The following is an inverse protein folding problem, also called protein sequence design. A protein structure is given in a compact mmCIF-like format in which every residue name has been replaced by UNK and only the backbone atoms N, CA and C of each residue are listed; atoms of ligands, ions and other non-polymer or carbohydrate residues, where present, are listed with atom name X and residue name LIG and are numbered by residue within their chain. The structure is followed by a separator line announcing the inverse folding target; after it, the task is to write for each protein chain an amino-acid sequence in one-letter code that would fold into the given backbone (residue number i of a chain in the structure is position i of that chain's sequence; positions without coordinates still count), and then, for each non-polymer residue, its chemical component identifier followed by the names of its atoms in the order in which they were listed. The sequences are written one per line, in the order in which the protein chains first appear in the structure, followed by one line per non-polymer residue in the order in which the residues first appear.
data_IF_353658000319
#
_entry.id   IF_353658000319
#
_cell.length_a   1.000
_cell.length_b   1.000
_cell.length_c   1.000
_cell.angle_alpha   90.00
_cell.angle_beta   90.00
_cell.angle_gamma   90.00
#
_symmetry.space_group_name_H-M   'P 1'
#
loop_
_entity.id
_entity.type
_entity.pdbx_description
1 polymer ?
#
# COMPACT_ATOMS: atom_id res chain seq x y z
N UNK A 1 7.97 -1.34 10.56
CA UNK A 1 8.59 -1.55 9.20
C UNK A 1 10.20 -1.77 9.80
N UNK A 2 11.05 -2.62 9.04
CA UNK A 2 12.28 -2.63 9.39
C UNK A 2 13.43 -2.80 8.61
N UNK A 3 14.38 -2.64 8.23
CA UNK A 3 15.36 -2.57 7.38
C UNK A 3 16.74 -3.38 8.03
N UNK A 4 17.66 -4.35 7.54
CA UNK A 4 18.86 -4.65 7.77
C UNK A 4 19.65 -3.73 7.81
N UNK A 5 20.84 -3.78 8.64
CA UNK A 5 21.52 -2.85 8.90
C UNK A 5 22.38 -2.10 7.46
N UNK A 6 22.86 -3.06 6.81
CA UNK A 6 23.43 -2.94 5.64
C UNK A 6 22.87 -2.73 4.78
N UNK A 7 20.95 -2.90 4.53
CA UNK A 7 20.04 -2.85 3.62
C UNK A 7 20.09 -0.75 3.31
N UNK A 8 20.66 0.07 2.73
CA UNK A 8 20.65 1.46 2.59
C UNK A 8 19.74 1.64 1.94
N UNK A 9 19.11 1.80 0.52
CA UNK A 9 18.21 1.76 0.01
C UNK A 9 17.01 2.05 0.73
N UNK A 10 16.83 0.41 1.42
CA UNK A 10 15.19 0.40 2.43
C UNK A 10 15.48 1.01 3.66
N UNK A 11 16.43 1.81 4.48
CA UNK A 11 16.73 2.50 5.43
C UNK A 11 16.11 3.90 4.31
N UNK A 12 16.45 4.32 3.50
CA UNK A 12 16.16 5.50 2.66
C UNK A 12 14.63 5.48 2.40
N UNK A 13 13.85 4.21 2.43
CA UNK A 13 12.82 3.81 1.90
C UNK A 13 11.73 4.15 3.23
N UNK A 14 12.30 4.21 4.40
CA UNK A 14 12.00 4.14 5.86
C UNK A 14 12.21 6.25 6.52
N UNK A 15 13.46 6.39 5.77
CA UNK A 15 13.56 7.85 5.89
C UNK A 15 12.78 8.95 5.23
N UNK A 16 12.05 8.57 3.75
CA UNK A 16 11.30 9.06 3.29
C UNK A 16 9.40 8.76 3.31
N UNK A 17 9.61 7.95 4.58
CA UNK A 17 8.19 7.85 5.08
C UNK A 17 8.16 8.87 6.43
N UNK A 18 9.28 8.79 6.70
CA UNK A 18 9.43 9.51 8.04
C UNK A 18 9.57 11.14 7.55
N UNK A 19 10.17 11.40 6.53
CA UNK A 19 9.79 12.53 6.28
C UNK A 19 8.60 13.12 5.68
N UNK A 20 8.10 12.55 5.03
CA UNK A 20 6.25 12.80 4.38
C UNK A 20 5.69 12.78 5.38
N UNK A 21 5.73 12.10 6.86
CA UNK A 21 4.82 11.85 8.04
C UNK A 21 5.10 13.79 8.58
N UNK A 22 6.37 13.61 8.40
CA UNK A 22 6.42 15.37 9.24
C UNK A 22 5.73 16.86 8.39
N UNK A 23 5.78 16.52 6.41
CA UNK A 23 5.73 17.54 6.32
C UNK A 23 4.02 17.55 6.23
N UNK A 24 3.50 16.16 6.12
CA UNK A 24 1.98 16.11 5.97
C UNK A 24 1.45 16.28 7.35
N UNK A 25 2.42 16.22 8.51
CA UNK A 25 2.11 16.83 10.18
C UNK A 25 1.84 18.44 10.01
N UNK A 26 2.86 19.15 8.71
CA UNK A 26 2.75 20.67 8.98
C UNK A 26 2.20 21.45 8.15
N UNK A 27 1.46 20.53 7.43
CA UNK A 27 0.85 21.15 6.29
C UNK A 27 -0.93 21.13 7.15
N UNK A 28 -1.66 22.38 7.29
CA UNK A 28 -2.49 22.72 7.79
C UNK A 28 -3.76 22.15 7.12
N UNK A 29 -3.65 22.31 5.80
CA UNK A 29 -4.61 21.59 4.49
C UNK A 29 -4.71 20.08 4.46
N UNK A 30 -3.76 19.44 4.77
CA UNK A 30 -3.65 18.23 4.21
C UNK A 30 -3.56 17.32 5.66
N UNK A 31 -2.92 17.78 6.85
CA UNK A 31 -3.17 16.77 7.97
C UNK A 31 -4.80 16.80 8.79
N UNK A 32 -5.45 17.65 8.53
CA UNK A 32 -6.58 17.07 8.80
C UNK A 32 -7.06 15.91 8.07
N UNK A 33 -6.56 15.91 7.36
CA UNK A 33 -7.44 14.46 6.09
C UNK A 33 -6.70 12.66 6.16
N UNK A 34 -5.04 13.62 6.26
CA UNK A 34 -4.43 12.49 6.31
C UNK A 34 -3.25 12.54 7.14
N UNK A 35 -2.47 11.43 7.45
CA UNK A 35 -1.72 11.12 8.44
C UNK A 35 -1.01 9.92 8.24
N UNK A 36 0.61 9.76 8.05
CA UNK A 36 1.37 8.75 7.74
C UNK A 36 1.79 8.73 8.83
N UNK A 37 2.31 7.64 9.29
CA UNK A 37 2.61 6.97 10.68
C UNK A 37 3.68 5.75 10.29
N UNK A 38 4.62 5.55 10.40
CA UNK A 38 5.67 4.50 10.59
C UNK A 38 5.40 3.31 11.88
N UNK A 39 4.98 2.07 12.12
CA UNK A 39 5.23 1.91 13.17
C UNK A 39 6.24 0.93 13.63
N UNK A 40 6.88 1.72 14.86
CA UNK A 40 8.03 1.43 15.47
C UNK A 40 7.66 -0.11 15.95
N UNK A 41 9.04 -0.95 16.25
CA UNK A 41 8.62 -2.58 17.06
C UNK A 41 7.57 -3.16 16.41
N UNK A 42 7.06 -3.30 15.33
CA UNK A 42 5.98 -3.97 14.52
C UNK A 42 6.12 -5.95 15.03
N UNK A 43 5.55 -5.93 15.92
CA UNK A 43 5.43 -7.71 16.29
C UNK A 43 3.72 -7.79 16.51
N UNK A 44 4.30 -9.28 17.18
CA UNK A 44 2.92 -9.96 17.20
C UNK A 44 1.66 -9.46 17.86
N UNK A 45 1.89 -8.77 19.27
CA UNK A 45 1.24 -7.90 20.11
C UNK A 45 0.63 -7.26 19.42
N UNK A 46 1.13 -5.90 18.35
CA UNK A 46 0.77 -4.86 17.92
C UNK A 46 -0.03 -5.34 16.53
N UNK A 47 0.25 -6.49 15.87
CA UNK A 47 -0.22 -6.68 14.61
C UNK A 47 -1.77 -7.18 15.19
N UNK A 48 -1.74 -8.23 16.70
CA UNK A 48 -3.23 -7.89 17.25
C UNK A 48 -4.40 -7.12 17.11
N UNK A 49 -4.09 -6.07 17.05
CA UNK A 49 -4.68 -4.56 17.52
C UNK A 49 -4.39 -3.95 15.77
N UNK A 50 -3.45 -3.67 14.99
CA UNK A 50 -3.77 -2.93 13.92
C UNK A 50 -4.02 -3.63 12.40
N UNK A 51 -4.32 -5.53 12.79
CA UNK A 51 -4.90 -5.92 11.76
C UNK A 51 -6.15 -5.95 11.58
N UNK A 52 -7.05 -5.68 12.75
CA UNK A 52 -8.57 -6.02 12.72
C UNK A 52 -8.99 -4.36 12.73
N UNK A 53 -8.23 -3.28 12.94
CA UNK A 53 -8.08 -1.50 12.83
C UNK A 53 -8.03 -1.41 11.13
N UNK A 54 -7.64 -2.36 10.36
CA UNK A 54 -7.38 -2.08 9.09
C UNK A 54 -8.33 -1.88 8.11
N UNK A 55 -8.73 -0.79 7.41
CA UNK A 55 -10.00 -0.94 6.46
C UNK A 55 -9.55 -1.38 5.08
N UNK A 56 -8.20 -0.69 4.70
CA UNK A 56 -7.76 -1.28 3.55
C UNK A 56 -6.51 -1.72 3.25
N UNK A 57 -6.38 -3.10 3.18
CA UNK A 57 -4.57 -3.94 3.07
C UNK A 57 -3.78 -3.59 1.84
N UNK A 58 -2.94 -3.42 1.74
CA UNK A 58 -1.96 -2.92 0.60
C UNK A 58 -0.84 -3.93 1.00
N UNK A 59 -1.23 -5.17 -0.22
CA UNK A 59 -0.28 -6.06 -0.79
C UNK A 59 0.45 -5.71 -1.82
N UNK A 60 1.38 -5.36 -2.02
CA UNK A 60 1.86 -4.62 -3.09
C UNK A 60 3.60 -4.98 -3.47
N UNK A 61 3.97 -6.47 -3.25
CA UNK A 61 5.04 -6.67 -3.94
C UNK A 61 5.02 -7.03 -5.82
N UNK A 62 6.00 -6.09 -6.13
CA UNK A 62 6.11 -7.04 -7.31
C UNK A 62 5.86 -8.24 -7.80
N UNK A 63 4.96 -8.52 -8.79
CA UNK A 63 4.79 -9.98 -9.37
C UNK A 63 5.89 -10.59 -9.71
N UNK A 64 5.99 -11.68 -9.39
CA UNK A 64 6.73 -12.89 -9.24
C UNK A 64 8.23 -12.64 -8.01
N UNK A 65 7.94 -12.06 -7.13
CA UNK A 65 8.68 -11.54 -5.84
C UNK A 65 7.94 -12.19 -4.45
N UNK A 66 6.45 -12.64 -4.03
CA UNK A 66 6.28 -13.17 -2.96
C UNK A 66 5.91 -14.23 -3.18
N UNK A 67 6.55 -15.31 -2.34
CA UNK A 67 6.19 -16.51 -3.11
C UNK A 67 4.67 -17.10 -2.50
N UNK A 68 4.17 -16.53 -1.20
CA UNK A 68 2.91 -16.64 -0.71
C UNK A 68 2.39 -14.93 0.19
N UNK A 69 3.00 -15.07 1.53
CA UNK A 69 2.84 -13.93 2.51
C UNK A 69 1.27 -14.92 3.56
N UNK A 70 1.21 -14.41 4.37
CA UNK A 70 0.20 -14.42 5.39
C UNK A 70 -0.05 -12.83 5.88
N UNK A 71 0.06 -11.89 5.42
CA UNK A 71 -0.41 -10.77 5.89
C UNK A 71 -1.62 -10.63 5.61
N UNK A 72 -1.31 -10.59 4.30
CA UNK A 72 -3.05 -10.40 2.83
C UNK A 72 -4.12 -11.30 3.41
N UNK A 73 -3.69 -12.69 4.26
CA UNK A 73 -5.42 -13.31 4.67
C UNK A 73 -5.29 -13.31 5.67
N UNK A 74 -4.69 -12.81 6.82
CA UNK A 74 -4.94 -12.05 8.05
C UNK A 74 -5.93 -10.77 7.86
N UNK A 75 -5.65 -10.02 7.35
CA UNK A 75 -6.06 -8.76 6.86
C UNK A 75 -7.31 -9.06 6.28
N UNK A 76 -7.59 -9.67 5.32
CA UNK A 76 -8.59 -10.38 4.50
C UNK A 76 -9.83 -11.12 5.81
N UNK A 77 -9.09 -12.15 6.47
CA UNK A 77 -10.27 -12.68 8.09
C UNK A 77 -10.53 -11.77 8.81
N UNK A 78 -10.01 -10.49 8.85
CA UNK A 78 -10.71 -9.08 10.02
C UNK A 78 -11.20 -8.08 9.06
N UNK A 79 -11.75 -8.72 7.81
CA UNK A 79 -12.25 -7.50 7.13
C UNK A 79 -11.76 -6.66 6.62
N UNK A 80 -10.77 -6.25 6.34
CA UNK A 80 -9.62 -5.32 5.55
C UNK A 80 -10.03 -5.79 3.94
N UNK A 81 -10.48 -5.22 3.16
CA UNK A 81 -10.29 -5.01 1.78
C UNK A 81 -8.75 -4.94 1.31
N UNK A 82 -8.73 -5.89 0.02
CA UNK A 82 -7.73 -6.32 -0.32
C UNK A 82 -7.18 -5.28 -1.61
N UNK A 83 -5.85 -3.95 -2.03
CA UNK A 83 -5.43 -3.55 -2.60
C UNK A 83 -3.96 -4.44 -2.78
N UNK A 84 -4.17 -5.16 -4.12
CA UNK A 84 -2.86 -5.39 -3.99
C UNK A 84 -2.28 -6.11 -5.62
N UNK A 85 -1.50 -6.58 -5.47
CA UNK A 85 -0.81 -6.88 -7.10
C UNK A 85 -0.92 -8.75 -6.92
N UNK A 86 -1.34 -9.21 -8.41
CA UNK A 86 -1.58 -10.35 -8.65
C UNK A 86 -0.06 -11.41 -8.42
N UNK A 87 -0.03 -11.31 -7.38
CA UNK A 87 1.42 -12.40 -6.18
C UNK A 87 1.32 -12.58 -5.42
N UNK A 88 1.96 -13.61 -5.04
CA UNK A 88 1.64 -14.37 -3.54
C UNK A 88 0.45 -15.19 -3.91
N UNK A 89 -0.36 -14.92 -2.19
CA UNK A 89 -1.60 -15.50 -1.88
C UNK A 89 -2.45 -14.55 -2.18
N UNK A 90 -2.17 -13.74 -3.14
CA UNK A 90 -3.34 -12.55 -3.60
C UNK A 90 -4.42 -13.15 -4.78
N UNK A 91 -3.13 -14.27 -5.04
CA UNK A 91 -3.82 -15.08 -6.48
C UNK A 91 -4.63 -15.89 -5.98
N UNK A 92 -4.72 -17.02 -5.23
CA UNK A 92 -5.81 -17.99 -4.40
C UNK A 92 -7.28 -17.15 -3.92
N UNK A 93 -6.70 -15.59 -3.00
CA UNK A 93 -7.14 -14.90 -2.63
C UNK A 93 -8.73 -14.46 -4.03
N UNK A 94 -8.01 -14.22 -4.68
CA UNK A 94 -8.97 -13.64 -6.07
C UNK A 94 -9.54 -14.56 -6.73
N UNK A 95 -8.93 -15.64 -6.85
CA UNK A 95 -10.05 -17.06 -7.31
C UNK A 95 -10.78 -17.38 -6.40
N UNK A 96 -10.84 -17.70 -4.82
CA UNK A 96 -11.71 -17.71 -3.69
C UNK A 96 -13.07 -17.07 -3.84
N UNK A 97 -13.01 -15.27 -3.74
CA UNK A 97 -13.29 -14.11 -3.39
C UNK A 97 -14.20 -13.67 -4.95
N UNK A 98 -13.64 -13.95 -5.95
CA UNK A 98 -13.82 -13.82 -7.52
C UNK A 98 -13.72 -11.89 -7.37
N UNK A 99 -13.17 -11.42 -8.31
CA UNK A 99 -12.94 -10.05 -9.11
C UNK A 99 -13.51 -8.99 -8.38
N UNK A 100 -14.84 -8.84 -8.31
CA UNK A 100 -15.44 -8.28 -7.72
C UNK A 100 -15.27 -7.86 -6.09
N UNK A 101 -14.33 -8.38 -5.58
CA UNK A 101 -14.48 -7.95 -4.29
C UNK A 101 -12.57 -7.87 -3.88
N UNK A 102 -11.64 -7.89 -4.52
CA UNK A 102 -10.76 -7.40 -4.53
C UNK A 102 -10.17 -6.55 -5.63
N UNK A 103 -9.51 -5.69 -5.25
CA UNK A 103 -9.02 -4.39 -5.96
C UNK A 103 -7.12 -5.04 -6.39
N UNK A 104 -7.32 -5.28 -7.28
CA UNK A 104 -5.67 -5.68 -8.15
C UNK A 104 -5.30 -4.74 -8.97
N UNK A 105 -4.11 -4.93 -9.23
CA UNK A 105 -3.17 -3.61 -10.54
C UNK A 105 -1.68 -4.07 -10.64
N UNK A 106 -1.14 -3.82 -11.78
CA UNK A 106 0.15 -3.93 -12.21
C UNK A 106 0.23 -4.59 -12.71
N UNK A 107 1.65 -5.10 -13.53
CA UNK A 107 1.92 -6.19 -14.53
C UNK A 107 1.66 -7.54 -13.79
N UNK A 108 1.47 -8.52 -15.07
CA UNK A 108 1.37 -9.58 -14.43
C UNK A 108 2.66 -10.32 -13.87
N UNK A 109 2.83 -11.81 -13.20
CA UNK A 109 4.09 -12.78 -13.44
C UNK A 109 4.63 -12.59 -14.57
N UNK A 110 4.42 -12.77 -15.46
CA UNK A 110 4.76 -13.69 -16.60
C UNK A 110 5.52 -12.37 -17.54
N UNK A 111 4.66 -11.03 -17.67
CA UNK A 111 5.04 -10.06 -17.79
C UNK A 111 6.80 -9.31 -17.64
N UNK A 112 6.62 -9.57 -16.01
CA UNK A 112 7.44 -9.04 -15.01
C UNK A 112 8.86 -9.71 -15.85
N UNK A 113 8.32 -11.28 -15.49
CA UNK A 113 9.81 -12.25 -15.81
C UNK A 113 10.42 -12.21 -17.55
N UNK A 114 9.29 -11.89 -17.81
CA UNK A 114 10.04 -11.34 -19.52
C UNK A 114 10.47 -10.03 -19.07
N UNK A 115 10.03 -9.53 -18.54
CA UNK A 115 11.56 -7.68 -18.44
C UNK A 115 12.82 -8.04 -17.81
N UNK A 116 12.93 -8.97 -17.06
CA UNK A 116 14.01 -9.34 -16.62
C UNK A 116 14.59 -10.39 -17.27
N UNK A 117 14.25 -10.95 -18.20
CA UNK A 117 14.69 -11.86 -19.36
C UNK A 117 15.46 -11.04 -20.69
N UNK A 118 14.70 -10.10 -20.84
CA UNK A 118 14.73 -9.23 -22.16
C UNK A 118 15.56 -8.00 -21.55
N UNK A 119 15.91 -8.12 -20.51
CA UNK A 119 16.46 -6.72 -19.88
C UNK A 119 15.62 -5.26 -20.74
N UNK A 120 14.57 -5.14 -20.90
CA UNK A 120 14.34 -4.40 -21.70
C UNK A 120 13.42 -3.11 -20.51
N UNK A 121 13.04 -3.23 -19.51
CA UNK A 121 12.71 -2.27 -18.27
C UNK A 121 13.48 -1.25 -18.25
N UNK A 122 12.77 0.19 -18.41
CA UNK A 122 13.47 0.91 -18.78
C UNK A 122 12.92 2.68 -17.83
N UNK A 123 13.13 2.37 -16.76
CA UNK A 123 12.63 3.19 -15.32
C UNK A 123 12.82 4.52 -15.65
N UNK A 124 14.27 4.90 -16.42
CA UNK A 124 14.40 6.62 -16.94
C UNK A 124 12.96 6.85 -17.97
N UNK A 125 12.80 6.08 -18.87
CA UNK A 125 12.07 6.27 -20.32
C UNK A 125 10.67 6.51 -19.46
N UNK A 126 10.03 5.97 -18.36
CA UNK A 126 8.86 5.98 -17.56
C UNK A 126 8.95 7.03 -17.16
N UNK A 127 10.05 7.64 -15.84
CA UNK A 127 9.58 8.74 -15.59
C UNK A 127 9.93 9.95 -16.56
N UNK A 128 10.65 10.06 -17.56
CA UNK A 128 10.70 11.05 -18.68
C UNK A 128 9.06 11.21 -19.69
N UNK A 129 8.28 10.25 -19.63
CA UNK A 129 7.11 10.10 -21.24
C UNK A 129 6.02 10.08 -19.99
N UNK A 130 5.83 10.08 -18.34
CA UNK A 130 4.89 9.84 -17.93
C UNK A 130 4.77 11.54 -16.75
N UNK A 131 4.30 12.15 -17.08
CA UNK A 131 3.86 13.34 -16.28
C UNK A 131 3.69 13.48 -15.24
N UNK A 132 2.88 11.96 -14.54
CA UNK A 132 2.33 11.98 -13.00
C UNK A 132 3.51 10.57 -12.53
N UNK A 133 4.03 9.93 -12.86
CA UNK A 133 4.90 9.75 -12.60
C UNK A 133 6.33 10.48 -11.73
N UNK A 134 6.56 11.18 -13.54
CA UNK A 134 7.40 11.72 -12.97
C UNK A 134 6.96 12.89 -11.59
N UNK A 135 5.60 13.33 -11.90
CA UNK A 135 5.66 14.64 -10.57
C UNK A 135 5.38 13.72 -9.24
N UNK A 136 5.39 12.43 -8.80
CA UNK A 136 5.36 11.84 -7.61
C UNK A 136 6.70 11.75 -7.69
N UNK A 137 7.83 11.13 -8.36
CA UNK A 137 9.42 10.98 -8.11
C UNK A 137 9.69 11.84 -7.82
N UNK A 138 9.74 13.39 -9.06
CA UNK A 138 10.20 14.77 -8.62
C UNK A 138 9.76 15.06 -6.66
N UNK A 139 8.69 14.61 -6.31
CA UNK A 139 8.63 15.31 -4.94
C UNK A 139 9.08 14.72 -3.70
N UNK A 140 9.89 13.25 -4.38
CA UNK A 140 10.98 13.07 -3.10
C UNK A 140 12.20 14.17 -2.95
N UNK A 141 12.43 14.75 -4.29
CA UNK A 141 13.54 15.82 -3.90
C UNK A 141 12.85 17.48 -3.99
N UNK A 142 11.65 16.98 -3.77
CA UNK A 142 10.94 19.02 -3.60
C UNK A 142 11.61 19.54 -1.92
N UNK A 143 11.49 20.96 -2.48
CA UNK A 143 12.38 21.66 -1.59
C UNK A 143 11.59 21.57 0.03
N UNK A 144 10.31 21.35 -0.12
CA UNK A 144 9.87 20.61 1.43
C UNK A 144 10.23 19.40 1.74
N UNK A 145 10.36 18.39 0.97
CA UNK A 145 11.08 17.32 1.27
C UNK A 145 12.89 17.17 1.93
N UNK A 146 13.23 18.37 1.21
CA UNK A 146 14.78 18.31 1.36
C UNK A 146 14.84 19.13 2.49
N UNK A 147 14.06 19.76 2.82
CA UNK A 147 14.09 20.96 4.12
C UNK A 147 14.01 19.75 5.66
N UNK A 148 12.76 19.04 5.42
CA UNK A 148 12.39 18.34 6.27
C UNK A 148 12.85 17.09 6.51
N UNK A 149 14.08 16.13 5.60
CA UNK A 149 14.75 15.02 5.75
C UNK A 149 15.89 15.37 5.75
N UNK A 150 16.87 14.73 5.58
CA UNK A 150 17.90 14.28 5.03
C UNK A 150 18.24 14.45 3.49
N UNK A 151 18.69 15.01 2.84
CA UNK A 151 18.60 15.41 1.50
C UNK A 151 19.71 14.25 0.82
N UNK A 152 20.81 13.56 1.37
CA UNK A 152 21.72 12.54 0.95
C UNK A 152 20.90 11.41 0.53
N UNK A 153 20.44 11.49 1.93
CA UNK A 153 19.00 9.85 1.44
C UNK A 153 17.99 9.61 0.41
N UNK A 154 16.89 11.37 0.32
CA UNK A 154 16.47 11.10 -0.29
C UNK A 154 16.44 11.63 -1.91
N UNK A 155 18.05 11.95 -2.19
CA UNK A 155 18.45 12.59 -3.18
C UNK A 155 19.00 11.05 -3.70
N UNK A 156 19.67 9.94 -2.91
CA UNK A 156 19.96 8.36 -3.23
C UNK A 156 18.43 7.51 -3.60
N UNK A 157 17.66 7.36 -2.92
CA UNK A 157 16.86 7.15 -3.53
C UNK A 157 16.03 7.47 -4.47
N UNK A 158 16.04 8.75 -4.80
CA UNK A 158 15.30 9.61 -6.21
C UNK A 158 16.34 8.73 -7.34
N UNK A 159 17.59 8.92 -7.18
CA UNK A 159 18.79 8.10 -8.25
C UNK A 159 18.45 7.00 -8.59
N UNK A 160 17.82 6.26 -7.43
CA UNK A 160 17.76 4.45 -7.52
C UNK A 160 16.50 4.30 -8.13
N UNK A 161 15.52 5.06 -7.92
CA UNK A 161 14.36 4.72 -8.50
C UNK A 161 14.03 5.18 -9.81
N UNK A 162 14.77 6.46 -10.10
CA UNK A 162 15.03 6.57 -11.70
C UNK A 162 15.85 5.77 -12.70
N UNK A 163 17.40 5.91 -12.04
CA UNK A 163 18.41 4.94 -12.59
C UNK A 163 18.11 3.15 -12.49
N UNK A 164 17.45 2.80 -11.54
CA UNK A 164 17.41 1.54 -11.89
C UNK A 164 15.98 1.12 -11.31
N UNK A 165 15.20 1.51 -10.63
CA UNK A 165 13.68 0.77 -10.34
C UNK A 165 13.50 -0.68 -9.69
N UNK A 166 14.59 -1.31 -9.55
CA UNK A 166 14.83 -2.63 -9.49
C UNK A 166 13.84 -3.60 -8.93
N UNK A 167 12.44 -3.06 -8.65
CA UNK A 167 11.29 -3.79 -7.94
C UNK A 167 10.14 -3.19 -9.27
N UNK A 168 10.77 -2.33 -10.16
CA UNK A 168 9.45 -1.99 -11.27
C UNK A 168 8.35 -1.36 -10.65
N UNK A 169 8.65 -0.04 -9.54
CA UNK A 169 7.88 0.55 -8.80
C UNK A 169 6.97 1.20 -9.78
N UNK A 170 7.79 1.69 -10.71
CA UNK A 170 7.09 3.05 -11.72
C UNK A 170 6.26 2.31 -12.92
N UNK A 171 6.56 0.76 -13.19
CA UNK A 171 5.71 0.28 -14.21
C UNK A 171 4.18 0.27 -13.41
N UNK A 172 4.06 -0.30 -12.40
CA UNK A 172 2.83 -0.56 -11.37
C UNK A 172 1.96 1.07 -11.36
N UNK A 173 3.07 1.93 -10.78
CA UNK A 173 2.30 2.92 -10.11
C UNK A 173 1.12 4.02 -10.81
N UNK A 174 0.97 4.04 -11.94
CA UNK A 174 -0.50 4.73 -12.54
C UNK A 174 -1.62 3.48 -12.03
N UNK A 175 -1.51 2.38 -12.31
CA UNK A 175 -1.87 1.56 -12.67
C UNK A 175 -2.97 1.58 -10.56
N UNK A 176 -1.73 1.62 -9.81
CA UNK A 176 -1.94 1.75 -8.28
C UNK A 176 -2.79 2.80 -8.59
N UNK A 177 -2.02 4.04 -8.62
CA UNK A 177 -3.12 5.00 -8.19
C UNK A 177 -4.28 4.88 -8.65
N UNK A 178 -4.98 4.52 -9.56
CA UNK A 178 -6.18 4.50 -10.86
C UNK A 178 -6.80 3.60 -9.80
N UNK A 179 -6.28 2.87 -8.88
CA UNK A 179 -6.95 1.27 -8.81
C UNK A 179 -6.96 1.79 -6.72
N UNK A 180 -6.29 2.29 -6.20
CA UNK A 180 -6.45 3.16 -5.10
C UNK A 180 -7.75 4.25 -4.72
N UNK A 181 -7.67 4.94 -6.12
CA UNK A 181 -8.59 6.29 -6.18
C UNK A 181 -9.78 5.30 -5.98
N UNK A 182 -10.02 3.97 -6.88
CA UNK A 182 -11.14 3.50 -7.42
C UNK A 182 -11.99 2.63 -5.81
N UNK A 183 -10.52 1.99 -4.85
CA UNK A 183 -10.72 1.53 -3.69
C UNK A 183 -11.13 2.73 -3.08
N UNK A 184 -10.90 3.92 -2.55
CA UNK A 184 -11.12 4.60 -1.87
C UNK A 184 -12.61 5.33 -1.81
N UNK A 185 -13.17 5.19 -3.75
CA UNK A 185 -14.22 5.55 -3.63
C UNK A 185 -15.75 4.88 -3.44
N UNK A 186 -15.18 3.46 -4.06
CA UNK A 186 -16.00 2.15 -3.31
C UNK A 186 -16.43 2.01 -1.75
N UNK A 187 -15.16 2.48 -1.29
CA UNK A 187 -15.20 2.43 0.54
C UNK A 187 -15.98 2.88 0.66
N UNK A 188 -16.50 4.49 0.46
CA UNK A 188 -16.93 5.76 0.93
C UNK A 188 -18.49 5.20 0.41
N UNK A 189 -18.89 4.55 -0.62
CA UNK A 189 -20.34 4.32 -0.90
C UNK A 189 -20.69 3.34 -0.45
N UNK A 190 -19.86 2.52 -0.22
CA UNK A 190 -20.43 0.81 1.39
C UNK A 190 -20.18 1.66 1.92
N UNK A 191 -19.54 2.33 2.69
CA UNK A 191 -19.67 2.48 4.32
C UNK A 191 -20.68 3.48 4.40
N UNK A 192 -21.52 4.51 3.36
CA UNK A 192 -22.57 5.04 3.16
C UNK A 192 -23.97 4.21 2.94
N UNK A 193 -23.80 3.10 2.44
CA UNK A 193 -24.85 1.98 2.03
C UNK A 193 -25.24 1.02 3.25
N UNK A 194 -24.15 1.16 4.33
CA UNK A 194 -24.10 0.06 5.23
C UNK A 194 -24.56 -1.29 5.43
N UNK A 195 -23.85 -1.71 4.41
CA UNK A 195 -23.40 -3.06 3.83
C UNK A 195 -21.71 -3.85 3.89
N UNK A 196 -21.33 -3.61 4.73
CA UNK A 196 -20.04 -4.17 4.57
C UNK A 196 -20.52 -6.10 4.90
N UNK A 197 -20.58 -6.86 3.31
CA UNK A 197 -20.94 -8.31 3.14
C UNK A 197 -19.05 -8.88 3.54
N UNK A 198 -19.10 -9.53 5.01
CA UNK A 198 -18.01 -10.21 4.73
C UNK A 198 -18.43 -11.70 4.65
N UNK A 199 -18.09 -12.02 2.93
CA UNK A 199 -18.35 -13.47 2.75
C UNK A 199 -17.49 -14.17 3.23
N UNK A 200 -17.86 -15.48 4.48
CA UNK A 200 -17.11 -16.48 4.80
C UNK A 200 -17.22 -17.85 3.56
N UNK A 201 -16.17 -18.02 3.45
CA UNK A 201 -16.20 -19.44 2.56
C UNK A 201 -16.69 -20.73 3.42
N UNK A 202 -17.63 -20.99 4.04
CA UNK A 202 -17.89 -22.33 4.62
C UNK A 202 -19.47 -22.37 5.11
N UNK A 203 -20.13 -23.19 4.81
CA UNK A 203 -21.41 -23.10 5.90
C UNK A 203 -21.50 -23.82 6.97
N UNK A 204 -20.49 -24.36 7.63
CA UNK A 204 -20.47 -25.04 8.59
C UNK A 204 -19.87 -24.14 9.79
N UNK A 205 -19.77 -23.36 9.70
CA UNK A 205 -19.12 -22.01 10.83
C UNK A 205 -19.92 -21.56 11.32
N UNK A 206 -20.66 -22.05 12.16
CA UNK A 206 -22.28 -21.07 13.14
C UNK A 206 -21.18 -19.85 14.12
N UNK A 207 -20.77 -19.11 13.34
CA UNK A 207 -20.36 -17.87 14.07
C UNK A 207 -21.15 -17.16 14.68
N UNK A 208 -21.89 -17.69 15.51
CA UNK A 208 -22.54 -16.58 16.52
C UNK A 208 -22.29 -14.96 16.05
N UNK A 209 -23.32 -14.05 15.91
CA UNK A 209 -22.74 -12.52 15.40
C UNK A 209 -22.24 -12.03 16.62
N UNK A 210 -21.16 -12.16 16.85
CA UNK A 210 -20.77 -11.06 16.80
C UNK A 210 -20.31 -9.96 16.05
N UNK A 211 -21.76 -9.28 15.84
CA UNK A 211 -21.83 -7.55 15.47
C UNK A 211 -20.73 -7.14 16.19
N UNK A 212 -19.69 -7.04 16.01
CA UNK A 212 -19.02 -5.31 16.92
C UNK A 212 -19.85 -4.80 15.73
N UNK A 213 -20.77 -3.65 16.51
CA UNK A 213 -21.30 -2.73 16.78
C UNK A 213 -20.28 -2.00 17.20
N UNK A 214 -19.51 -1.47 15.96
CA UNK A 214 -18.47 -0.11 16.38
C UNK A 214 -19.40 1.13 16.51
N UNK A 215 -20.04 0.87 17.43
CA UNK A 215 -20.41 2.60 17.89
C UNK A 215 -20.17 3.79 18.03
N UNK A 216 -19.34 3.77 16.61
CA UNK A 216 -19.05 5.03 16.39
C UNK A 216 -19.86 5.97 16.25
N UNK A 217 -20.36 7.26 17.25
CA UNK A 217 -21.06 7.91 17.42
C UNK A 217 -20.45 9.19 16.33
N UNK A 218 -21.21 9.36 15.39
CA UNK A 218 -20.66 10.43 14.29
C UNK A 218 -21.11 11.45 14.76
N UNK A 219 -19.80 12.45 14.97
CA UNK A 219 -19.63 13.67 14.95
C UNK A 219 -18.99 13.73 13.87
N UNK A 220 -19.58 14.94 12.69
CA UNK A 220 -19.47 15.32 11.56
C UNK A 220 -17.81 15.33 11.44
N UNK A 221 -16.80 14.37 11.80
CA UNK A 221 -15.43 14.95 11.80
C UNK A 221 -14.94 13.58 10.82
N UNK A 222 -14.27 14.21 9.37
CA UNK A 222 -13.46 13.52 8.84
C UNK A 222 -12.79 12.15 9.19
N UNK A 223 -13.37 10.62 8.70
CA UNK A 223 -12.70 9.55 9.06
C UNK A 223 -11.41 9.29 8.55
N UNK A 224 -10.30 9.09 8.99
CA UNK A 224 -9.30 8.29 8.88
C UNK A 224 -9.16 7.38 8.64
N UNK A 225 -9.18 7.18 7.12
CA UNK A 225 -8.75 5.62 6.47
C UNK A 225 -7.60 4.97 6.83
N UNK A 226 -7.37 4.32 7.67
CA UNK A 226 -6.00 3.44 7.90
C UNK A 226 -5.85 2.40 7.01
N UNK A 227 -4.38 3.14 6.14
CA UNK A 227 -3.78 2.48 4.97
C UNK A 227 -3.06 1.57 5.54
N UNK A 228 -2.73 0.69 5.55
CA UNK A 228 -1.57 -0.20 5.92
C UNK A 228 -0.59 -0.90 4.97
N UNK A 229 0.77 -0.28 4.70
CA UNK A 229 1.38 -0.72 4.07
C UNK A 229 2.81 -2.19 4.69
N UNK A 230 2.14 -2.80 4.43
CA UNK A 230 2.50 -3.91 4.94
C UNK A 230 4.20 -4.64 4.46
N UNK A 231 4.22 -4.59 2.96
CA UNK A 231 5.66 -4.89 2.21
C UNK A 231 6.17 -3.70 1.27
N UNK A 232 7.58 -2.71 1.80
CA UNK A 232 8.04 -2.25 1.32
C UNK A 232 9.44 -2.84 1.20
N UNK A 233 10.14 -3.42 1.99
CA UNK A 233 11.13 -4.22 2.21
C UNK A 233 11.32 -5.84 2.47
#
# INVERSE_FOLDING_TARGET
AKAAPAYTIAKDIIHLILTLSKVIEADKDVSPYLKVVLVQNYNVTLAEKLIPACDISEQISLASKEASGTGNMKFMLNGAVTLGTMDGANVEIAELVGKDNIYTFGATSDEVIAHYEKCDYNAKKLYETDALIKKCVDFIISDVMLQAGDSHSLNRLYNEIVGKDWFMALLDLRSYIETKEKALTDYDDIFQAHHLIVIYPSPEYNIQNHTHQRNRKYNNQIETVVICFFHII
#
